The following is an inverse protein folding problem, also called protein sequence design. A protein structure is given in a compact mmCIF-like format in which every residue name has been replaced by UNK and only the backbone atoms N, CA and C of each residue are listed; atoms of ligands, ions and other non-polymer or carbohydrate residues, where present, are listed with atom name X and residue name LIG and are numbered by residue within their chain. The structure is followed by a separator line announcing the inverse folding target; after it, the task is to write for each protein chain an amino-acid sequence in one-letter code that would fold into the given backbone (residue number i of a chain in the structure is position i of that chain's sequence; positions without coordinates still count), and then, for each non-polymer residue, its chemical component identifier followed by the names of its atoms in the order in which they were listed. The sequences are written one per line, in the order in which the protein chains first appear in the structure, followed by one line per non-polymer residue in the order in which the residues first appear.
data_IF_316506699496
#
_entry.id   IF_316506699496
#
_cell.length_a   1.000
_cell.length_b   1.000
_cell.length_c   1.000
_cell.angle_alpha   90.00
_cell.angle_beta   90.00
_cell.angle_gamma   90.00
#
_symmetry.space_group_name_H-M   'P 1'
#
loop_
_entity.id
_entity.type
_entity.pdbx_description
1 polymer ?
#
# COMPACT_ATOMS: atom_id res chain seq x y z
N UNK A 1 7.01 31.86 -0.49
CA UNK A 1 6.59 30.78 0.33
C UNK A 1 5.32 30.76 1.25
N UNK A 2 4.72 29.41 0.45
CA UNK A 2 3.63 29.01 1.08
C UNK A 2 2.86 27.96 0.40
N UNK A 3 2.86 26.65 1.24
CA UNK A 3 2.37 25.07 0.09
C UNK A 3 2.70 24.03 1.17
N UNK A 4 3.05 24.11 2.25
CA UNK A 4 3.05 22.94 2.75
C UNK A 4 1.75 21.51 2.61
N UNK A 5 2.30 20.53 1.63
CA UNK A 5 1.46 19.70 1.32
C UNK A 5 0.95 18.93 3.45
N UNK A 6 -0.35 18.70 2.79
CA UNK A 6 -0.90 17.63 3.81
C UNK A 6 -0.61 16.78 3.64
N UNK A 7 0.47 16.36 4.69
CA UNK A 7 0.75 14.76 5.34
C UNK A 7 -0.66 14.55 6.12
N UNK A 8 -1.03 13.38 5.82
CA UNK A 8 -2.68 12.87 5.99
C UNK A 8 -2.38 12.67 7.87
N UNK A 9 -1.96 13.67 8.15
CA UNK A 9 -2.31 13.19 10.16
C UNK A 9 -3.76 13.10 10.49
N UNK A 10 -3.93 11.46 10.53
CA UNK A 10 -5.33 11.57 11.20
C UNK A 10 -5.43 11.88 12.74
N UNK A 11 -6.24 12.90 12.73
CA UNK A 11 -6.09 13.29 14.05
C UNK A 11 -6.44 12.01 14.97
N UNK A 12 -5.78 11.97 16.27
CA UNK A 12 -6.38 10.63 17.57
C UNK A 12 -7.74 10.96 18.04
N UNK A 13 -8.62 12.12 17.78
CA UNK A 13 -10.11 11.79 18.15
C UNK A 13 -11.00 10.80 16.34
N UNK A 14 -10.26 11.50 15.90
CA UNK A 14 -10.94 10.56 14.49
C UNK A 14 -11.28 8.85 14.26
N UNK A 15 -9.34 8.95 14.91
CA UNK A 15 -9.56 7.25 15.03
C UNK A 15 -10.02 6.99 16.30
N UNK A 16 -10.75 7.37 17.62
CA UNK A 16 -11.30 6.83 18.39
C UNK A 16 -12.52 7.13 18.13
N UNK A 17 -12.88 7.61 17.52
CA UNK A 17 -14.64 7.73 16.75
C UNK A 17 -14.97 6.58 15.52
N UNK A 18 -13.66 6.36 14.45
CA UNK A 18 -13.83 6.17 13.24
C UNK A 18 -12.81 5.09 12.98
N UNK A 19 -11.85 4.79 14.10
CA UNK A 19 -10.96 3.66 13.80
C UNK A 19 -11.50 2.14 14.06
N UNK A 20 -10.96 0.94 13.70
CA UNK A 20 -11.78 -0.03 13.43
C UNK A 20 -10.35 -0.97 14.79
N UNK A 21 -11.15 -2.15 15.25
CA UNK A 21 -10.11 -2.52 16.31
C UNK A 21 -9.51 -3.36 15.36
N UNK A 22 -7.82 -3.97 15.82
CA UNK A 22 -6.59 -4.12 15.72
C UNK A 22 -6.97 -5.27 15.12
N UNK A 23 -7.44 -6.24 15.50
CA UNK A 23 -8.14 -7.82 15.63
C UNK A 23 -8.83 -7.82 14.75
N UNK A 24 -10.05 -7.20 14.35
CA UNK A 24 -10.86 -7.23 13.19
C UNK A 24 -9.95 -7.00 11.81
N UNK A 25 -9.12 -6.30 11.71
CA UNK A 25 -8.71 -5.94 11.13
C UNK A 25 -7.89 -6.68 10.24
N UNK A 26 -6.79 -7.43 10.94
CA UNK A 26 -6.02 -8.72 11.45
C UNK A 26 -6.46 -9.88 10.81
N UNK A 27 -7.92 -10.02 11.53
CA UNK A 27 -8.81 -11.00 10.38
C UNK A 27 -9.27 -10.88 9.29
N UNK A 28 -9.82 -9.63 8.70
CA UNK A 28 -10.43 -9.22 7.43
C UNK A 28 -8.83 -9.45 6.28
N UNK A 29 -8.20 -8.92 6.70
CA UNK A 29 -6.60 -8.83 5.99
C UNK A 29 -6.27 -10.60 5.70
N UNK A 30 -6.43 -11.61 6.91
CA UNK A 30 -6.21 -12.80 6.76
C UNK A 30 -6.96 -13.56 5.98
N UNK A 31 -8.28 -13.31 6.46
CA UNK A 31 -9.87 -13.85 5.50
C UNK A 31 -9.60 -13.47 3.87
N UNK A 32 -9.39 -12.09 3.21
CA UNK A 32 -8.61 -11.63 2.44
C UNK A 32 -7.40 -12.32 1.16
N UNK A 33 -6.60 -12.36 2.20
CA UNK A 33 -5.27 -12.67 1.57
C UNK A 33 -4.51 -14.19 1.85
N UNK A 34 -5.22 -14.57 2.38
CA UNK A 34 -5.01 -16.24 2.85
C UNK A 34 -3.97 -16.93 1.58
N UNK A 35 -2.69 -16.89 1.77
CA UNK A 35 -2.18 -18.06 1.26
C UNK A 35 -1.31 -17.42 0.19
N UNK A 36 -1.69 -16.44 -0.02
CA UNK A 36 -0.99 -15.34 -1.14
C UNK A 36 -0.15 -14.34 -0.69
N UNK A 37 0.98 -14.02 -2.09
CA UNK A 37 1.90 -13.08 -1.55
C UNK A 37 1.69 -11.97 -2.17
N UNK A 38 1.78 -10.97 -1.04
CA UNK A 38 1.30 -9.06 -1.49
C UNK A 38 2.39 -8.56 -1.59
N UNK A 39 2.58 -7.72 -2.77
CA UNK A 39 4.04 -6.65 -2.59
C UNK A 39 3.38 -5.38 -2.43
N UNK A 40 4.68 -4.93 -2.11
CA UNK A 40 4.40 -3.16 -1.31
C UNK A 40 5.93 -2.65 -1.91
N UNK A 41 5.72 -1.09 -2.63
CA UNK A 41 6.49 -0.47 -3.36
C UNK A 41 7.39 0.16 -2.16
N UNK A 42 7.01 0.39 -0.84
CA UNK A 42 7.33 0.46 0.13
C UNK A 42 7.88 -0.55 1.39
N UNK A 43 8.28 -1.86 1.17
CA UNK A 43 8.20 -2.96 2.04
C UNK A 43 8.44 -2.36 2.99
N UNK A 44 9.42 -1.92 3.64
CA UNK A 44 10.51 -1.50 4.30
C UNK A 44 9.76 -0.83 5.64
N UNK A 45 8.81 0.11 4.96
CA UNK A 45 8.23 1.14 5.81
C UNK A 45 6.78 -0.01 6.22
N UNK A 46 5.99 -0.52 5.69
CA UNK A 46 4.93 -1.47 5.15
C UNK A 46 4.79 -2.26 6.46
N UNK A 47 6.05 -3.32 6.51
CA UNK A 47 6.71 -4.31 7.40
C UNK A 47 6.45 -4.22 8.59
N UNK A 48 7.37 -3.19 9.38
CA UNK A 48 7.39 -2.92 10.81
C UNK A 48 5.61 -2.84 11.23
N UNK A 49 4.88 -1.64 9.87
CA UNK A 49 3.32 -1.64 10.74
C UNK A 49 2.39 -2.63 10.52
N UNK A 50 2.51 -3.67 9.69
CA UNK A 50 1.62 -5.23 9.11
C UNK A 50 2.28 -6.09 10.80
N UNK A 51 3.47 -5.80 10.90
CA UNK A 51 3.75 -7.02 12.30
C UNK A 51 3.19 -6.58 13.48
N UNK A 52 3.19 -4.92 13.90
CA UNK A 52 2.57 -4.26 15.30
C UNK A 52 0.99 -4.84 15.24
N UNK A 53 0.50 -4.38 13.81
CA UNK A 53 -1.17 -4.42 13.98
C UNK A 53 -1.29 -6.45 14.15
N UNK A 54 -0.50 -7.46 13.76
CA UNK A 54 -0.68 -8.58 14.04
C UNK A 54 0.08 -9.19 15.83
N UNK A 55 1.03 -8.33 15.95
CA UNK A 55 1.23 -8.40 17.46
C UNK A 55 0.33 -7.53 18.17
N UNK A 56 -0.48 -6.61 18.09
CA UNK A 56 -1.46 -6.39 18.89
C UNK A 56 -3.16 -7.30 18.58
N UNK A 57 -3.12 -7.73 17.30
CA UNK A 57 -4.01 -8.77 17.22
C UNK A 57 -3.98 -9.63 17.93
N UNK A 58 -2.86 -10.53 18.25
CA UNK A 58 -2.28 -11.70 18.74
C UNK A 58 -2.83 -13.13 17.90
N UNK A 59 -2.83 -12.95 16.59
CA UNK A 59 -2.63 -13.46 15.56
C UNK A 59 -1.59 -13.73 14.70
N UNK A 60 -1.20 -14.42 13.53
CA UNK A 60 -0.52 -14.30 12.88
C UNK A 60 -1.07 -14.20 11.25
N UNK A 61 0.08 -13.53 10.51
CA UNK A 61 -0.27 -13.10 9.12
C UNK A 61 -1.03 -14.74 8.15
N UNK A 62 -1.39 -14.07 7.60
CA UNK A 62 -1.82 -15.80 6.71
C UNK A 62 -1.30 -15.87 5.32
N UNK A 63 -0.42 -14.71 5.23
CA UNK A 63 -0.28 -13.92 3.98
C UNK A 63 1.48 -13.85 4.19
N UNK A 64 2.12 -13.48 2.97
CA UNK A 64 3.26 -12.78 2.95
C UNK A 64 3.31 -11.81 2.42
N UNK A 65 4.14 -10.55 2.69
CA UNK A 65 4.15 -9.26 2.31
C UNK A 65 5.70 -9.42 1.61
N UNK A 66 6.01 -8.68 0.82
CA UNK A 66 7.40 -9.42 -0.19
C UNK A 66 7.96 -8.04 -0.94
N UNK A 67 8.87 -7.23 -1.00
CA UNK A 67 9.30 -5.86 -2.22
C UNK A 67 8.64 -6.58 -3.47
N UNK A 68 8.34 -5.08 -4.13
CA UNK A 68 7.63 -5.42 -5.40
C UNK A 68 8.57 -5.03 -6.02
N UNK A 69 9.94 -5.16 -5.84
CA UNK A 69 11.47 -5.17 -6.55
C UNK A 69 11.37 -6.73 -6.77
N UNK A 70 11.23 -7.52 -6.48
CA UNK A 70 11.47 -9.13 -6.62
C UNK A 70 10.95 -9.56 -7.89
N UNK A 71 9.87 -8.65 -8.24
CA UNK A 71 8.78 -8.77 -9.51
C UNK A 71 8.94 -7.90 -10.96
N UNK A 72 9.64 -6.47 -9.87
CA UNK A 72 10.38 -5.72 -11.50
C UNK A 72 11.20 -6.26 -12.41
N UNK A 73 11.25 -6.27 -13.56
CA UNK A 73 12.41 -6.37 -14.71
C UNK A 73 12.73 -5.29 -14.94
N UNK A 74 14.15 -5.37 -15.39
CA UNK A 74 15.10 -4.46 -15.84
C UNK A 74 14.73 -3.46 -16.82
N UNK A 75 13.86 -3.50 -17.39
CA UNK A 75 12.72 -3.10 -18.50
C UNK A 75 11.42 -2.31 -18.03
N UNK A 76 11.27 -2.74 -16.82
CA UNK A 76 9.98 -1.95 -16.31
C UNK A 76 10.32 -1.31 -15.73
N UNK A 77 11.28 -1.60 -14.49
CA UNK A 77 11.88 -0.45 -13.99
C UNK A 77 12.83 0.61 -14.24
N UNK A 78 13.25 0.80 -15.52
CA UNK A 78 13.57 1.81 -16.39
C UNK A 78 12.36 2.51 -16.96
N UNK A 79 11.05 2.11 -17.18
CA UNK A 79 10.13 2.79 -17.90
C UNK A 79 9.07 2.97 -16.24
N UNK A 80 8.96 3.11 -15.35
CA UNK A 80 8.05 2.98 -13.97
C UNK A 80 7.89 4.13 -13.74
N UNK A 81 8.81 4.95 -13.78
CA UNK A 81 8.36 6.88 -13.25
C UNK A 81 7.90 7.18 -13.96
N UNK A 82 7.77 7.03 -15.85
CA UNK A 82 7.17 7.38 -16.83
C UNK A 82 5.55 7.10 -16.74
N UNK A 83 5.44 5.56 -16.85
CA UNK A 83 4.20 4.61 -16.60
C UNK A 83 3.62 5.29 -15.24
N UNK A 84 4.08 5.48 -14.42
CA UNK A 84 3.45 6.06 -12.54
C UNK A 84 3.05 7.00 -12.93
N UNK A 85 3.62 8.31 -13.62
CA UNK A 85 3.22 9.26 -13.32
C UNK A 85 1.76 9.46 -14.64
N UNK A 86 2.07 8.97 -15.74
CA UNK A 86 0.71 8.86 -16.72
C UNK A 86 -0.65 8.16 -15.72
N UNK A 87 0.14 7.04 -14.69
CA UNK A 87 -1.11 6.47 -14.17
C UNK A 87 -1.39 7.18 -13.12
N UNK A 88 -0.98 8.29 -12.78
CA UNK A 88 -1.21 9.58 -11.67
C UNK A 88 -2.47 10.45 -12.51
N UNK A 89 -2.07 10.96 -13.83
CA UNK A 89 -2.86 11.56 -14.39
C UNK A 89 -3.68 10.77 -15.00
N UNK A 90 -3.91 9.51 -15.33
CA UNK A 90 -5.37 9.29 -15.77
C UNK A 90 -5.97 8.90 -14.61
N UNK A 91 -5.76 8.36 -13.68
CA UNK A 91 -6.33 7.83 -11.89
C UNK A 91 -7.40 9.42 -12.05
N UNK A 92 -6.44 10.51 -12.11
CA UNK A 92 -7.49 11.46 -11.27
C UNK A 92 -7.48 11.98 -9.94
N UNK A 93 -6.36 11.21 -8.72
CA UNK A 93 -6.68 10.47 -7.48
C UNK A 93 -6.66 11.91 -6.70
N UNK A 94 -6.99 12.90 -6.41
CA UNK A 94 -6.97 13.92 -5.97
C UNK A 94 -6.23 13.72 -3.96
N UNK A 95 -6.52 12.50 -3.39
CA UNK A 95 -6.35 12.29 -2.08
C UNK A 95 -5.08 11.06 -2.02
N UNK A 96 -3.92 11.67 -1.08
CA UNK A 96 -3.13 10.16 -0.90
C UNK A 96 -4.06 9.68 0.32
N UNK A 97 -4.67 8.65 -0.18
CA UNK A 97 -5.11 7.32 0.33
C UNK A 97 -4.16 5.79 0.25
N UNK A 98 -4.20 5.23 1.28
CA UNK A 98 -3.65 4.03 0.94
C UNK A 98 -3.96 3.14 -0.18
N UNK A 99 -5.32 3.27 -0.23
CA UNK A 99 -6.21 2.57 -1.44
C UNK A 99 -5.94 3.12 -2.74
N UNK A 100 -5.68 4.35 -2.64
CA UNK A 100 -5.30 5.24 -3.94
C UNK A 100 -3.57 4.76 -4.34
N UNK A 101 -3.01 5.20 -3.34
CA UNK A 101 -1.42 4.43 -3.25
C UNK A 101 -1.16 3.01 -3.80
N UNK A 102 -1.88 2.07 -3.21
CA UNK A 102 -1.70 0.97 -3.93
C UNK A 102 -2.67 0.71 -5.39
N UNK A 103 -3.24 1.53 -5.38
CA UNK A 103 -3.83 1.36 -7.04
C UNK A 103 -3.08 1.38 -7.72
N UNK A 104 -2.36 2.95 -7.49
CA UNK A 104 -1.36 3.59 -8.67
C UNK A 104 -0.25 2.57 -8.71
N UNK A 105 0.44 1.76 -8.06
CA UNK A 105 1.73 0.76 -7.84
C UNK A 105 0.61 -0.26 -8.64
N UNK A 106 -0.23 -0.73 -8.22
CA UNK A 106 -0.62 -1.72 -8.89
C UNK A 106 -1.10 -1.89 -11.08
N UNK A 107 -1.65 -0.42 -10.76
CA UNK A 107 -1.42 0.04 -12.55
C UNK A 107 0.05 0.36 -13.03
N UNK A 108 0.54 0.86 -12.09
CA UNK A 108 2.02 1.03 -12.94
C UNK A 108 2.88 -0.22 -13.08
N UNK A 109 2.35 -1.34 -12.03
CA UNK A 109 3.40 -2.60 -12.65
C UNK A 109 2.69 -3.61 -13.93
N UNK A 110 1.23 -2.91 -13.67
CA UNK A 110 0.22 -4.04 -15.13
C UNK A 110 0.67 -3.49 -16.30
N UNK A 111 0.49 -2.20 -16.15
CA UNK A 111 1.17 -1.50 -17.74
C UNK A 111 2.90 -1.22 -17.80
N UNK A 112 3.45 -1.50 -16.89
CA UNK A 112 5.01 -1.93 -17.36
C UNK A 112 5.13 -3.23 -17.70
N UNK A 113 4.28 -4.06 -18.02
CA UNK A 113 4.49 -5.44 -18.68
C UNK A 113 3.85 -5.47 -19.95
N UNK A 114 3.36 -4.35 -20.56
CA UNK A 114 2.73 -4.21 -21.76
C UNK A 114 3.69 -3.22 -22.50
N UNK A 115 4.69 -2.71 -21.88
CA UNK A 115 5.35 -1.72 -22.53
C UNK A 115 6.85 -2.28 -23.00
#
# INVERSE_FOLDING_TARGET
MQGAGNVATYMMETLLERGVAADLIALELNRFLHGTTVYSDCWVLDKPWLTRLFEAAGTSPGFWLSPIELIITEPQLLGWASIRDQVVLDLGLTRHRASADALIVQETWVRSQAA
#
